data_IF_708961758585
#
_entry.id   IF_708961758585
#
_cell.length_a   1.000
_cell.length_b   1.000
_cell.length_c   1.000
_cell.angle_alpha   90.00
_cell.angle_beta   90.00
_cell.angle_gamma   90.00
#
_symmetry.space_group_name_H-M   'P 1'
#
loop_
_entity.id
_entity.type
_entity.pdbx_description
1 polymer ?
#
# COMPACT_ATOMS: atom_id res chain seq x y z
N UNK A 1 -4.41 2.57 -10.25
CA UNK A 1 -3.09 1.12 -9.95
C UNK A 1 -2.71 1.50 -8.59
N UNK A 2 -2.68 0.61 -8.01
CA UNK A 2 -2.62 0.29 -6.55
C UNK A 2 -1.11 0.09 -6.14
N UNK A 3 -0.45 0.88 -5.22
CA UNK A 3 0.48 0.15 -4.53
C UNK A 3 1.03 -0.26 -3.14
N UNK A 4 1.46 -1.46 -2.99
CA UNK A 4 1.21 -2.07 -1.60
C UNK A 4 3.06 -1.42 -1.32
N UNK A 5 2.64 -0.93 0.31
CA UNK A 5 4.41 -0.52 0.64
C UNK A 5 4.57 -1.56 2.10
N UNK A 6 5.43 -2.21 1.89
CA UNK A 6 5.86 -2.94 3.60
C UNK A 6 6.93 -1.88 4.23
N UNK A 7 7.33 -1.33 4.10
CA UNK A 7 7.91 -0.04 4.41
C UNK A 7 7.88 1.48 4.56
N UNK A 8 8.26 2.36 5.54
CA UNK A 8 8.50 3.48 5.56
C UNK A 8 9.15 4.10 4.18
N UNK A 9 10.29 3.38 3.75
CA UNK A 9 11.04 3.91 2.68
C UNK A 9 9.58 3.87 1.05
N UNK A 10 9.06 2.40 1.41
CA UNK A 10 7.69 2.18 0.16
C UNK A 10 6.54 3.68 0.56
N UNK A 11 6.55 3.95 1.67
CA UNK A 11 5.34 4.94 1.32
C UNK A 11 6.40 6.49 1.39
N UNK A 12 7.47 6.56 1.69
CA UNK A 12 7.40 7.83 1.23
C UNK A 12 8.02 7.81 -0.08
N UNK A 13 8.46 6.85 -1.03
CA UNK A 13 8.59 6.74 -2.58
C UNK A 13 6.75 6.81 -3.40
N UNK A 14 6.02 6.35 -2.63
CA UNK A 14 4.26 6.66 -2.86
C UNK A 14 4.21 7.77 -2.87
N UNK A 15 4.19 8.51 -2.33
CA UNK A 15 3.96 9.98 -1.86
C UNK A 15 4.64 10.64 -2.42
N UNK A 16 5.47 10.59 -3.31
CA UNK A 16 6.27 11.59 -4.56
C UNK A 16 5.56 10.95 -5.78
N UNK A 17 5.64 9.87 -5.80
CA UNK A 17 4.67 9.43 -7.76
C UNK A 17 2.93 9.98 -7.38
N UNK A 18 2.17 10.31 -5.97
CA UNK A 18 1.20 10.64 -6.27
C UNK A 18 0.62 12.03 -5.76
N UNK A 19 2.06 12.97 -5.80
CA UNK A 19 1.61 13.98 -6.74
C UNK A 19 1.62 14.22 -7.86
N UNK A 20 2.34 13.69 -8.72
CA UNK A 20 2.12 13.59 -9.99
C UNK A 20 1.27 13.00 -10.63
N UNK A 21 0.61 12.01 -9.74
CA UNK A 21 -1.14 11.49 -10.07
C UNK A 21 -1.81 11.03 -8.79
N UNK A 22 -2.58 11.71 -8.07
CA UNK A 22 -3.54 11.46 -7.07
C UNK A 22 -4.84 10.65 -7.23
N UNK A 23 -4.78 9.87 -8.52
CA UNK A 23 -5.65 8.87 -8.62
C UNK A 23 -4.98 7.53 -8.06
N UNK A 24 -3.88 7.24 -7.70
CA UNK A 24 -2.95 6.15 -6.87
C UNK A 24 -3.11 6.13 -5.88
N UNK A 25 -3.36 4.87 -5.37
CA UNK A 25 -3.34 4.30 -3.96
C UNK A 25 -2.91 3.68 -3.74
N UNK A 26 -2.67 3.48 -2.42
CA UNK A 26 -1.99 2.94 -1.35
C UNK A 26 -2.82 2.46 -0.24
N UNK A 27 -1.81 0.26 -0.49
CA UNK A 27 -2.16 -0.34 0.67
C UNK A 27 -1.24 -0.41 1.36
N UNK A 28 -0.93 -0.60 2.85
CA UNK A 28 -0.26 -0.24 3.75
C UNK A 28 -0.04 -1.53 4.24
N UNK A 29 0.72 -2.61 4.62
CA UNK A 29 1.41 -3.40 5.81
C UNK A 29 0.84 -3.10 7.04
N UNK A 30 0.65 -3.72 7.73
CA UNK A 30 0.21 -3.50 9.16
C UNK A 30 1.56 -3.07 9.76
N UNK A 31 1.24 -1.60 10.70
CA UNK A 31 1.92 -1.75 11.46
C UNK A 31 3.03 -0.73 11.25
N UNK A 32 3.35 -0.63 9.67
CA UNK A 32 4.42 0.33 8.88
C UNK A 32 3.45 1.87 9.03
N UNK A 33 2.80 2.32 8.99
CA UNK A 33 2.05 2.97 9.72
C UNK A 33 1.06 3.77 10.60
N UNK A 34 1.15 4.25 11.46
CA UNK A 34 -0.03 4.46 12.49
C UNK A 34 -1.41 4.62 11.78
N UNK A 35 -2.30 4.35 12.83
CA UNK A 35 -4.04 5.38 12.51
C UNK A 35 -3.90 6.71 12.15
N UNK A 36 -2.81 7.21 13.32
CA UNK A 36 -3.03 9.36 13.26
C UNK A 36 -1.88 9.70 11.71
N UNK A 37 -1.32 8.42 11.46
CA UNK A 37 -0.13 8.87 10.29
C UNK A 37 -0.81 8.78 9.21
N UNK A 38 -2.20 7.44 9.03
CA UNK A 38 -2.67 7.37 7.93
C UNK A 38 -4.00 8.27 7.59
N UNK A 39 -4.58 8.61 8.92
CA UNK A 39 -5.47 9.88 8.85
C UNK A 39 -4.84 11.15 8.51
N UNK A 40 -3.97 11.54 8.68
CA UNK A 40 -2.93 12.36 8.57
C UNK A 40 -3.12 12.28 6.67
N UNK A 41 -2.31 11.67 6.14
CA UNK A 41 -2.23 11.12 4.38
C UNK A 41 -4.00 11.12 3.67
N UNK A 42 -4.54 10.51 4.65
CA UNK A 42 -6.35 10.91 4.36
C UNK A 42 -6.69 12.08 4.25
N UNK A 43 -6.20 12.67 5.20
CA UNK A 43 -6.67 14.36 5.00
C UNK A 43 -6.19 15.19 3.72
N UNK A 44 -5.32 14.74 2.85
CA UNK A 44 -4.58 15.50 1.98
C UNK A 44 -5.08 14.75 0.69
N UNK A 45 -6.41 13.76 0.33
CA UNK A 45 -7.43 13.62 0.17
C UNK A 45 -6.54 12.04 -0.41
N UNK A 46 -5.55 11.35 -0.20
CA UNK A 46 -4.87 10.33 -0.40
C UNK A 46 -6.09 9.16 0.37
N UNK A 47 -6.17 8.09 -0.97
CA UNK A 47 -6.65 6.75 -1.08
C UNK A 47 -6.01 5.89 -0.07
N UNK A 48 -5.92 5.91 1.46
CA UNK A 48 -4.44 4.66 1.90
C UNK A 48 -5.73 3.79 2.68
N UNK A 49 -5.26 2.88 2.43
CA UNK A 49 -5.79 0.79 3.39
C UNK A 49 -4.85 0.31 4.05
N UNK A 50 -4.98 0.53 5.29
CA UNK A 50 -4.56 -0.48 6.08
C UNK A 50 -4.59 -2.27 5.60
N UNK A 51 -3.47 -3.00 5.26
CA UNK A 51 -3.43 -4.35 4.81
C UNK A 51 -3.43 -4.86 6.42
N UNK A 52 -4.71 -5.64 6.86
CA UNK A 52 -4.79 -5.98 7.77
C UNK A 52 -3.61 -7.86 8.27
N UNK A 53 -3.75 -7.78 6.91
CA UNK A 53 -2.56 -9.32 6.81
C UNK A 53 -1.23 -8.95 7.48
N UNK A 54 -0.78 -10.25 7.70
CA UNK A 54 0.65 -10.28 7.59
C UNK A 54 1.12 -10.38 6.22
N UNK A 55 2.00 -8.98 5.72
CA UNK A 55 2.86 -9.63 4.25
C UNK A 55 4.15 -8.92 4.80
N UNK A 56 5.07 -10.16 5.32
CA UNK A 56 6.11 -9.88 5.70
C UNK A 56 7.12 -9.95 4.09
N UNK A 57 7.91 -8.57 3.95
CA UNK A 57 8.75 -8.53 3.11
C UNK A 57 9.45 -9.77 3.04
N UNK A 58 9.87 -10.68 2.17
CA UNK A 58 10.71 -11.34 1.58
C UNK A 58 9.92 -13.07 2.03
N UNK A 59 8.61 -12.94 2.90
CA UNK A 59 7.96 -14.23 2.47
C UNK A 59 7.01 -14.60 1.31
N UNK A 60 7.42 -15.28 0.33
CA UNK A 60 6.68 -15.22 -0.97
C UNK A 60 5.18 -15.88 -0.75
N UNK A 61 4.78 -16.36 -0.04
CA UNK A 61 3.57 -16.91 0.56
C UNK A 61 2.38 -15.74 1.11
N UNK A 62 2.87 -15.18 2.13
CA UNK A 62 2.14 -14.12 2.83
C UNK A 62 2.31 -12.94 1.76
N UNK A 63 3.06 -12.79 1.27
CA UNK A 63 3.31 -11.61 -0.31
C UNK A 63 2.01 -12.24 -1.62
N UNK A 64 1.89 -13.39 -1.92
CA UNK A 64 0.75 -13.66 -2.82
C UNK A 64 0.04 -14.00 -2.15
N UNK A 65 -0.66 -13.76 -1.35
CA UNK A 65 -1.80 -13.44 -0.19
C UNK A 65 -2.32 -12.17 -0.36
N UNK A 66 -1.44 -11.05 0.15
CA UNK A 66 -1.33 -10.01 -0.21
C UNK A 66 -1.97 -9.33 -1.34
N UNK A 67 -1.78 -10.01 -2.27
CA UNK A 67 -1.71 -9.48 -3.70
C UNK A 67 -2.92 -10.20 -4.38
N UNK A 68 -3.40 -11.29 -3.67
CA UNK A 68 -4.86 -11.88 -4.23
C UNK A 68 -5.85 -10.94 -3.09
N UNK A 69 -6.03 -10.75 -2.07
CA UNK A 69 -6.23 -9.96 -1.20
C UNK A 69 -6.79 -8.17 -1.69
N UNK A 70 -5.70 -7.89 -2.37
CA UNK A 70 -5.86 -6.33 -2.89
C UNK A 70 -6.31 -6.42 -4.48
N UNK A 71 -5.67 -7.51 -5.06
CA UNK A 71 -6.78 -8.20 -6.06
C UNK A 71 -7.66 -8.26 -6.28
N UNK A 72 -8.73 -9.21 -5.05
CA UNK A 72 -10.08 -9.07 -5.29
C UNK A 72 -10.79 -7.72 -4.69
N UNK A 73 -10.26 -6.72 -4.56
CA UNK A 73 -10.49 -4.94 -4.26
C UNK A 73 -10.49 -4.65 -5.69
N UNK A 74 -9.90 -4.77 -6.45
CA UNK A 74 -9.12 -4.07 -7.54
C UNK A 74 -8.88 -4.97 -8.64
N UNK A 75 -9.75 -5.29 -8.88
CA UNK A 75 -9.43 -6.79 -9.82
C UNK A 75 -9.38 -6.15 -11.14
N UNK A 76 -9.32 -4.55 -11.92
CA UNK A 76 -9.38 -4.53 -12.92
C UNK A 76 -7.60 -3.48 -12.83
N UNK A 77 -7.41 -2.90 -11.78
CA UNK A 77 -6.09 -2.49 -11.68
C UNK A 77 -4.83 -3.27 -11.62
N UNK A 78 -3.60 -2.56 -11.71
CA UNK A 78 -2.46 -3.02 -11.55
C UNK A 78 -1.88 -2.89 -10.54
N UNK A 79 -1.40 -4.05 -10.01
CA UNK A 79 -0.65 -3.88 -8.62
C UNK A 79 0.86 -3.42 -8.63
N UNK A 80 1.38 -2.62 -7.70
CA UNK A 80 2.36 -2.52 -7.90
C UNK A 80 3.30 -3.28 -6.44
N UNK A 81 4.42 -3.32 -6.01
CA UNK A 81 4.80 -4.03 -5.05
C UNK A 81 6.11 -3.55 -4.85
N UNK A 82 6.15 -3.39 -3.23
CA UNK A 82 7.69 -2.88 -3.33
C UNK A 82 8.84 -4.10 -3.01
N UNK A 83 9.78 -4.36 -3.71
CA UNK A 83 10.79 -5.45 -3.85
C UNK A 83 11.39 -5.29 -2.35
N UNK A 84 11.85 -6.40 -2.32
CA UNK A 84 12.34 -6.67 -0.44
C UNK A 84 14.21 -6.61 -1.01
#
# INVERSE_FOLDING_TARGET
MVFFACSRVGVNAFESLWRDNKAHRLWVDAGVLTEEEMAALRSTGMLVTNFTGHARAGDVQEMVHAVAVIQEHHPAEPIWIEAA
#
